data_IF_391868280877
#
_entry.id   IF_391868280877
#
_cell.length_a   1.000
_cell.length_b   1.000
_cell.length_c   1.000
_cell.angle_alpha   90.00
_cell.angle_beta   90.00
_cell.angle_gamma   90.00
#
_symmetry.space_group_name_H-M   'P 1'
#
loop_
_entity.id
_entity.type
_entity.pdbx_description
1 polymer ?
#
# COMPACT_ATOMS: atom_id res chain seq x y z
N UNK A 1 -12.46 29.86 -13.88
CA UNK A 1 -11.46 30.01 -14.56
C UNK A 1 -11.07 28.56 -15.38
N UNK A 2 -11.79 27.12 -14.90
CA UNK A 2 -11.67 26.16 -15.83
C UNK A 2 -12.97 25.48 -16.39
N UNK A 3 -14.46 26.05 -16.11
CA UNK A 3 -15.44 26.06 -16.86
C UNK A 3 -15.16 27.24 -18.25
N UNK A 4 -14.82 28.43 -18.24
CA UNK A 4 -13.99 29.37 -19.36
C UNK A 4 -13.40 28.87 -20.13
N UNK A 5 -12.57 28.19 -19.45
CA UNK A 5 -11.21 27.76 -20.74
C UNK A 5 -11.86 26.18 -21.25
N UNK A 6 -12.80 25.35 -20.51
CA UNK A 6 -13.50 24.35 -20.94
C UNK A 6 -14.41 24.73 -22.34
N UNK A 7 -15.38 25.78 -22.19
CA UNK A 7 -16.61 26.83 -22.96
C UNK A 7 -15.23 27.22 -24.35
N UNK A 8 -13.82 27.19 -24.05
CA UNK A 8 -13.39 27.67 -25.14
C UNK A 8 -12.61 26.88 -25.71
N UNK A 9 -13.28 25.49 -25.57
CA UNK A 9 -12.97 24.04 -26.56
C UNK A 9 -11.42 23.92 -25.76
N UNK A 10 -10.92 23.91 -24.67
CA UNK A 10 -9.95 23.62 -24.23
C UNK A 10 -9.93 22.10 -23.87
N UNK A 11 -9.02 20.79 -24.28
CA UNK A 11 -9.63 19.59 -23.19
C UNK A 11 -9.25 19.60 -22.07
N UNK A 12 -9.84 18.71 -20.98
CA UNK A 12 -9.29 18.78 -19.86
C UNK A 12 -8.23 18.62 -19.45
N UNK A 13 -7.21 18.03 -20.69
CA UNK A 13 -5.55 17.33 -20.65
C UNK A 13 -4.90 19.12 -20.68
N UNK A 14 -5.38 19.65 -21.56
CA UNK A 14 -4.71 21.12 -22.06
C UNK A 14 -5.66 21.87 -20.82
N UNK A 15 -6.29 22.26 -20.49
CA UNK A 15 -6.44 22.68 -18.92
C UNK A 15 -5.69 22.21 -18.11
N UNK A 16 -5.12 21.35 -17.85
CA UNK A 16 -4.67 20.52 -15.95
C UNK A 16 -3.12 21.36 -16.68
N UNK A 17 -2.40 20.69 -17.96
CA UNK A 17 -1.07 21.51 -17.90
C UNK A 17 -1.04 22.95 -17.73
N UNK A 18 -2.18 23.52 -17.89
CA UNK A 18 -2.06 25.00 -17.65
C UNK A 18 -2.17 25.57 -16.20
N UNK A 19 -3.09 24.52 -15.26
CA UNK A 19 -3.11 24.44 -14.05
C UNK A 19 -1.98 24.09 -13.33
N UNK A 20 -0.95 23.49 -14.07
CA UNK A 20 0.26 22.49 -13.51
C UNK A 20 -0.36 21.44 -12.38
N UNK A 21 -1.70 21.11 -13.03
CA UNK A 21 -2.12 19.81 -11.74
C UNK A 21 -2.40 18.77 -12.76
N UNK A 22 -2.49 17.41 -11.88
CA UNK A 22 -2.77 15.99 -12.56
C UNK A 22 -3.82 15.99 -13.39
N UNK A 23 -3.97 15.68 -14.56
CA UNK A 23 -5.56 14.97 -15.02
C UNK A 23 -6.08 14.99 -14.90
N UNK A 24 -6.20 13.71 -14.02
CA UNK A 24 -7.21 12.94 -13.21
C UNK A 24 -7.69 14.12 -11.97
N UNK A 25 -7.04 14.72 -11.25
CA UNK A 25 -7.19 15.82 -10.72
C UNK A 25 -8.16 16.82 -10.69
N UNK A 26 -8.04 17.54 -12.34
CA UNK A 26 -8.42 18.43 -13.39
C UNK A 26 -10.45 17.61 -13.48
N UNK A 27 -9.73 16.40 -13.80
CA UNK A 27 -11.35 15.84 -14.41
C UNK A 27 -12.25 15.70 -13.04
N UNK A 28 -11.86 15.25 -11.75
CA UNK A 28 -12.27 14.31 -10.97
C UNK A 28 -12.91 16.38 -10.47
N UNK A 29 -12.59 17.23 -10.45
CA UNK A 29 -13.36 18.65 -9.92
C UNK A 29 -14.29 19.13 -10.86
N UNK A 30 -13.75 18.93 -12.28
CA UNK A 30 -14.81 18.97 -13.32
C UNK A 30 -15.93 18.42 -13.21
N UNK A 31 -16.21 17.07 -13.26
CA UNK A 31 -17.09 16.32 -12.51
C UNK A 31 -17.83 16.41 -11.72
N UNK A 32 -17.30 16.59 -10.84
CA UNK A 32 -17.94 16.88 -9.31
C UNK A 32 -18.97 18.32 -9.16
N UNK A 33 -17.89 19.59 -9.69
CA UNK A 33 -18.18 20.81 -9.32
C UNK A 33 -19.12 21.26 -10.85
N UNK A 34 -18.63 20.63 -12.04
CA UNK A 34 -19.19 21.53 -13.07
C UNK A 34 -20.58 20.35 -13.16
N UNK A 35 -20.34 19.28 -13.29
CA UNK A 35 -20.95 18.72 -14.11
C UNK A 35 -21.70 17.56 -13.14
N UNK A 36 -21.73 18.31 -11.62
CA UNK A 36 -22.42 17.88 -10.48
C UNK A 36 -22.57 16.69 -10.26
N UNK A 37 -21.50 15.65 -10.43
CA UNK A 37 -21.88 14.23 -10.34
C UNK A 37 -20.98 13.93 -9.28
N UNK A 38 -21.99 13.11 -8.04
CA UNK A 38 -21.56 12.40 -6.66
C UNK A 38 -20.09 11.89 -6.47
N UNK A 39 -19.34 12.19 -5.74
CA UNK A 39 -18.28 11.98 -5.36
C UNK A 39 -17.85 10.13 -5.75
N UNK A 40 -18.73 9.80 -4.90
CA UNK A 40 -18.71 8.13 -4.68
C UNK A 40 -19.21 7.28 -6.04
N UNK A 41 -19.77 8.08 -7.52
CA UNK A 41 -19.26 7.73 -8.71
C UNK A 41 -18.44 8.48 -9.39
N UNK A 42 -17.24 9.38 -9.36
CA UNK A 42 -16.63 9.50 -10.24
C UNK A 42 -15.47 8.99 -10.17
N UNK A 43 -14.80 8.02 -9.13
CA UNK A 43 -14.05 6.59 -9.64
C UNK A 43 -14.38 5.83 -10.73
N UNK A 44 -15.60 5.45 -10.52
CA UNK A 44 -16.09 4.69 -11.26
C UNK A 44 -16.57 4.91 -12.85
N UNK A 45 -17.08 6.40 -13.00
CA UNK A 45 -16.67 7.05 -13.97
C UNK A 45 -15.90 7.26 -14.73
N UNK A 46 -14.92 7.35 -13.94
CA UNK A 46 -13.24 7.54 -14.70
C UNK A 46 -13.01 6.21 -15.40
N UNK A 47 -13.23 4.93 -14.54
CA UNK A 47 -12.99 3.70 -15.25
C UNK A 47 -13.84 3.04 -16.18
N UNK A 48 -15.23 3.50 -16.24
CA UNK A 48 -15.67 3.40 -17.34
C UNK A 48 -15.33 3.85 -18.46
N UNK A 49 -14.48 4.47 -18.53
CA UNK A 49 -13.83 5.35 -19.75
C UNK A 49 -13.12 4.47 -20.46
N UNK A 50 -12.38 3.63 -20.00
CA UNK A 50 -11.73 2.83 -20.21
C UNK A 50 -12.01 1.16 -21.19
N UNK A 51 -13.06 1.32 -20.55
CA UNK A 51 -13.77 -0.18 -21.10
C UNK A 51 -14.44 0.09 -22.68
N UNK A 52 -14.20 -1.00 -23.48
CA UNK A 52 -14.77 -1.04 -25.09
C UNK A 52 -15.77 -0.60 -24.85
N UNK A 53 -16.33 -0.02 -25.82
CA UNK A 53 -18.59 0.19 -25.81
C UNK A 53 -19.51 -0.76 -25.95
N UNK A 54 -18.32 -1.59 -26.03
CA UNK A 54 -19.46 -3.04 -26.65
C UNK A 54 -19.79 -3.64 -25.24
N UNK A 55 -18.94 -3.54 -24.33
CA UNK A 55 -19.28 -4.54 -22.53
C UNK A 55 -20.17 -3.40 -21.88
N UNK A 56 -20.79 -2.36 -22.76
CA UNK A 56 -21.39 -1.19 -21.53
C UNK A 56 -22.91 -2.02 -21.18
N UNK A 57 -23.30 -2.83 -21.79
CA UNK A 57 -24.35 -4.06 -21.16
C UNK A 57 -23.87 -4.55 -19.34
N UNK A 58 -22.73 -4.58 -18.85
CA UNK A 58 -22.89 -5.21 -17.58
C UNK A 58 -23.87 -4.02 -17.03
N UNK A 59 -24.27 -4.51 -15.93
CA UNK A 59 -25.56 -4.24 -14.87
C UNK A 59 -24.78 -3.14 -13.97
N UNK A 60 -23.73 -3.35 -14.08
CA UNK A 60 -22.58 -2.31 -12.90
C UNK A 60 -22.78 -0.20 -14.06
N UNK A 61 -23.29 -0.28 -14.84
CA UNK A 61 -22.93 1.38 -15.87
C UNK A 61 -24.10 1.79 -15.18
N UNK A 62 -25.23 0.95 -14.99
CA UNK A 62 -26.85 1.90 -14.93
C UNK A 62 -27.30 2.77 -14.25
N UNK A 63 -26.22 2.94 -12.98
CA UNK A 63 -26.42 4.14 -12.14
C UNK A 63 -25.33 5.39 -12.51
N UNK A 64 -24.61 5.19 -13.87
CA UNK A 64 -24.11 5.96 -13.75
C UNK A 64 -24.47 7.26 -14.68
N UNK A 65 -24.11 8.53 -14.44
CA UNK A 65 -24.65 9.60 -15.43
C UNK A 65 -24.32 9.29 -16.81
N UNK A 66 -25.05 9.77 -17.60
CA UNK A 66 -24.94 9.65 -19.17
C UNK A 66 -23.40 10.79 -18.98
N UNK A 67 -22.73 10.44 -20.14
CA UNK A 67 -21.27 11.65 -20.52
C UNK A 67 -21.78 12.02 -22.40
N UNK A 68 -21.44 13.15 -22.99
CA UNK A 68 -20.81 13.89 -24.10
C UNK A 68 -19.81 12.65 -24.45
N UNK A 69 -20.22 12.47 -25.94
CA UNK A 69 -18.88 11.84 -26.56
C UNK A 69 -17.89 12.76 -26.38
N UNK A 70 -17.47 13.85 -26.56
CA UNK A 70 -16.48 14.79 -26.09
C UNK A 70 -16.00 14.92 -24.73
N UNK A 71 -16.74 14.37 -23.83
CA UNK A 71 -16.77 15.14 -22.47
C UNK A 71 -15.66 13.18 -22.10
N UNK A 72 -16.57 12.14 -22.64
CA UNK A 72 -16.16 11.00 -22.48
C UNK A 72 -14.76 10.79 -23.12
N UNK A 73 -14.10 11.47 -24.56
CA UNK A 73 -13.25 11.37 -24.65
C UNK A 73 -12.15 11.96 -23.97
N UNK A 74 -12.20 13.07 -23.62
CA UNK A 74 -11.25 14.28 -22.50
C UNK A 74 -11.07 13.09 -21.61
N UNK A 75 -12.00 12.43 -21.01
CA UNK A 75 -11.70 11.71 -19.59
C UNK A 75 -10.92 11.06 -19.56
N UNK A 76 -10.71 9.75 -21.06
CA UNK A 76 -10.43 8.66 -21.12
C UNK A 76 -8.46 9.25 -21.56
N UNK A 77 -8.58 10.47 -21.77
CA UNK A 77 -7.26 11.24 -22.43
C UNK A 77 -6.72 11.93 -20.78
N UNK A 78 -7.44 12.26 -19.93
CA UNK A 78 -7.42 12.69 -18.63
C UNK A 78 -6.66 10.82 -17.99
N UNK A 79 -7.31 10.20 -18.15
CA UNK A 79 -6.79 8.65 -17.11
C UNK A 79 -5.95 8.15 -18.03
N UNK A 80 -5.77 8.24 -19.21
CA UNK A 80 -4.08 7.57 -19.73
C UNK A 80 -3.23 8.07 -19.79
N UNK A 81 -3.30 9.69 -19.38
CA UNK A 81 -2.03 10.62 -19.26
C UNK A 81 -1.60 10.73 -18.00
N UNK A 82 -2.24 10.78 -17.02
CA UNK A 82 -2.46 10.76 -15.88
C UNK A 82 -1.15 9.77 -14.88
N UNK A 83 0.05 9.78 -14.63
CA UNK A 83 0.70 9.11 -14.22
C UNK A 83 0.84 9.21 -12.83
N UNK A 84 -0.12 10.00 -12.04
CA UNK A 84 -0.04 10.55 -10.16
C UNK A 84 -1.50 9.49 -9.49
N UNK A 85 -2.37 10.00 -10.48
CA UNK A 85 -3.64 9.70 -9.63
C UNK A 85 -5.06 9.37 -10.49
N UNK A 86 -4.41 8.45 -11.88
CA UNK A 86 -5.52 7.97 -12.42
C UNK A 86 -5.84 6.81 -11.81
N UNK A 87 -7.13 6.16 -11.96
CA UNK A 87 -7.43 4.25 -11.89
C UNK A 87 -5.85 3.61 -12.45
N UNK A 88 -5.23 3.66 -13.10
CA UNK A 88 -4.39 2.69 -14.08
C UNK A 88 -3.06 2.93 -12.76
N UNK A 89 -3.12 4.15 -12.50
CA UNK A 89 -2.09 4.25 -11.02
C UNK A 89 -2.43 3.75 -10.25
N UNK A 90 -3.56 4.07 -9.61
CA UNK A 90 -4.30 2.94 -8.29
C UNK A 90 -4.17 1.45 -8.26
N UNK A 91 -4.65 1.01 -9.72
CA UNK A 91 -4.27 -0.26 -9.63
C UNK A 91 -3.04 -0.95 -9.95
N UNK A 92 -1.82 0.07 -10.43
CA UNK A 92 -0.67 -0.32 -10.27
C UNK A 92 -0.15 -0.44 -8.05
N UNK A 93 -0.60 0.65 -7.90
CA UNK A 93 -0.37 1.09 -6.12
C UNK A 93 -1.05 -0.39 -5.34
N UNK A 94 -2.33 -0.99 -6.30
CA UNK A 94 -2.95 -1.36 -4.99
C UNK A 94 -2.45 -2.88 -5.29
N UNK A 95 -1.80 -3.64 -6.84
CA UNK A 95 -0.79 -4.43 -7.08
C UNK A 95 0.01 -4.60 -6.38
N UNK A 96 1.23 -3.39 -6.04
CA UNK A 96 2.46 -3.42 -5.46
C UNK A 96 1.90 -3.37 -3.73
N UNK A 97 0.81 -3.11 -3.79
CA UNK A 97 -0.07 -3.46 -1.95
C UNK A 97 0.19 -4.88 -1.35
N UNK A 98 -0.21 -5.42 -2.55
CA UNK A 98 -0.52 -7.12 -2.83
C UNK A 98 0.34 -7.95 -2.62
N UNK A 99 1.82 -7.61 -3.65
CA UNK A 99 2.66 -8.12 -3.85
C UNK A 99 3.62 -7.80 -2.13
N UNK A 100 3.58 -6.74 -1.88
CA UNK A 100 4.28 -6.73 -0.62
C UNK A 100 4.04 -7.06 0.75
N UNK A 101 2.23 -7.09 0.62
CA UNK A 101 1.77 -7.73 1.84
C UNK A 101 1.98 -9.61 1.50
N UNK A 102 2.23 -9.91 0.64
CA UNK A 102 2.17 -11.78 0.45
C UNK A 102 4.20 -11.77 0.58
N UNK A 103 4.73 -10.65 0.52
CA UNK A 103 6.00 -10.86 0.65
C UNK A 103 6.58 -10.63 2.51
N UNK A 104 5.63 -9.85 3.18
CA UNK A 104 5.70 -10.42 4.72
C UNK A 104 5.21 -11.02 4.94
N UNK A 105 3.78 -12.10 4.65
CA UNK A 105 3.45 -13.46 4.64
C UNK A 105 4.74 -14.42 4.28
N UNK A 106 5.21 -14.23 3.54
CA UNK A 106 6.31 -15.40 3.19
C UNK A 106 7.47 -15.29 4.33
N UNK A 107 8.00 -14.02 4.55
CA UNK A 107 8.85 -13.94 5.39
C UNK A 107 8.60 -13.96 7.27
N UNK A 108 7.51 -13.46 7.49
CA UNK A 108 7.07 -14.35 8.57
C UNK A 108 6.98 -15.74 8.79
N UNK A 109 6.17 -16.21 7.81
CA UNK A 109 5.97 -18.30 7.53
C UNK A 109 7.67 -18.57 7.74
N UNK A 110 8.78 -18.27 6.53
CA UNK A 110 9.94 -18.43 6.64
C UNK A 110 10.88 -18.63 8.06
N UNK A 111 10.48 -17.12 8.79
CA UNK A 111 11.11 -17.02 10.25
C UNK A 111 10.51 -18.07 11.06
N UNK A 112 9.17 -18.77 10.95
CA UNK A 112 8.63 -19.60 11.76
C UNK A 112 7.98 -18.95 13.01
N UNK A 113 7.24 -17.19 12.48
CA UNK A 113 6.53 -16.70 13.53
C UNK A 113 4.97 -17.00 12.92
N UNK A 114 4.42 -17.42 14.19
CA UNK A 114 2.92 -17.34 14.14
C UNK A 114 2.01 -16.50 13.77
N UNK A 115 0.90 -15.76 13.02
CA UNK A 115 0.46 -15.22 13.07
C UNK A 115 -1.07 -15.02 12.37
N UNK A 116 -2.09 -14.41 12.24
CA UNK A 116 -2.89 -13.87 11.73
C UNK A 116 -3.19 -12.71 10.76
N UNK A 117 -3.45 -13.21 9.07
CA UNK A 117 -3.54 -12.26 8.49
C UNK A 117 -4.63 -11.60 8.28
N UNK A 118 -5.02 -10.49 7.57
CA UNK A 118 -6.16 -9.39 7.82
C UNK A 118 -7.48 -10.16 7.38
N UNK A 119 -7.42 -11.17 6.51
CA UNK A 119 -8.56 -11.74 5.85
C UNK A 119 -9.06 -12.81 7.16
N UNK A 120 -7.87 -13.30 7.99
CA UNK A 120 -8.56 -14.01 9.33
C UNK A 120 -9.12 -13.92 10.26
N UNK A 121 -9.14 -12.22 10.76
CA UNK A 121 -8.86 -11.45 11.45
C UNK A 121 -10.56 -10.46 10.76
N UNK A 122 -10.37 -10.84 9.26
CA UNK A 122 -11.99 -9.79 9.06
C UNK A 122 -13.47 -10.86 9.20
N UNK A 123 -12.80 -12.51 9.32
CA UNK A 123 -13.87 -13.28 9.40
C UNK A 123 -13.96 -13.57 10.48
N UNK A 124 -13.20 -13.06 11.80
CA UNK A 124 -13.50 -13.02 13.10
C UNK A 124 -14.67 -12.07 13.61
N UNK A 125 -14.77 -11.53 12.46
CA UNK A 125 -15.50 -9.92 13.19
C UNK A 125 -14.49 -8.43 13.65
N UNK A 126 -13.31 -8.72 13.45
CA UNK A 126 -12.65 -7.05 13.71
C UNK A 126 -13.10 -6.36 12.86
N UNK A 127 -13.12 -5.13 13.04
CA UNK A 127 -13.56 -4.11 12.46
C UNK A 127 -12.01 -2.78 11.98
N UNK A 128 -11.17 -3.31 12.79
CA UNK A 128 -9.63 -3.09 12.26
C UNK A 128 -9.00 -3.80 12.26
N UNK A 129 -8.13 -4.21 11.46
CA UNK A 129 -7.52 -5.77 11.42
C UNK A 129 -5.63 -4.82 10.70
N UNK A 130 -4.97 -5.04 11.49
CA UNK A 130 -3.44 -5.03 10.90
C UNK A 130 -3.21 -5.93 9.70
N UNK A 131 -2.13 -5.86 9.00
CA UNK A 131 -1.92 -6.94 7.55
C UNK A 131 -1.44 -8.02 8.61
N UNK A 132 -1.01 -8.03 9.40
CA UNK A 132 -0.71 -9.53 10.44
C UNK A 132 -0.35 -9.36 11.91
N UNK A 133 -1.83 -9.89 12.59
CA UNK A 133 -1.51 -9.62 14.04
C UNK A 133 -0.78 -11.09 14.60
N UNK A 134 0.58 -11.03 15.25
CA UNK A 134 0.93 -11.88 15.83
C UNK A 134 0.20 -12.52 16.76
N UNK A 135 0.29 -14.07 16.53
CA UNK A 135 -0.34 -15.18 17.90
C UNK A 135 0.52 -15.04 19.15
N UNK A 136 1.54 -14.53 19.38
CA UNK A 136 2.38 -14.47 20.00
C UNK A 136 3.57 -12.98 19.93
N UNK A 137 3.50 -12.21 20.86
CA UNK A 137 4.60 -11.18 20.99
C UNK A 137 5.49 -11.28 20.58
N UNK A 138 6.62 -10.83 19.91
CA UNK A 138 8.05 -11.02 19.53
C UNK A 138 8.59 -9.87 19.79
N UNK A 139 10.14 -10.13 20.63
CA UNK A 139 11.00 -8.70 20.39
C UNK A 139 12.07 -8.46 19.11
N UNK A 140 11.70 -8.05 18.61
CA UNK A 140 12.71 -7.28 16.79
C UNK A 140 13.98 -6.74 17.88
N UNK A 141 15.11 -6.74 17.02
CA UNK A 141 16.34 -5.72 17.48
C UNK A 141 16.22 -4.87 16.11
N UNK A 142 16.15 -3.18 16.61
CA UNK A 142 16.46 -2.39 15.26
C UNK A 142 17.70 -1.59 15.92
N UNK A 143 18.46 -1.08 15.01
CA UNK A 143 19.79 -0.66 15.85
C UNK A 143 19.95 -1.28 17.11
N UNK A 144 20.67 -0.74 18.01
CA UNK A 144 21.16 -1.28 19.27
C UNK A 144 19.76 -1.28 20.36
N UNK A 145 18.75 -1.54 20.01
CA UNK A 145 17.83 -1.34 21.02
C UNK A 145 16.76 -2.62 20.61
N UNK A 146 15.53 -3.26 21.64
CA UNK A 146 14.92 -4.16 21.46
C UNK A 146 13.80 -3.74 21.66
N UNK A 147 12.48 -3.60 21.09
CA UNK A 147 11.28 -3.56 20.83
C UNK A 147 10.39 -4.73 20.82
N UNK A 148 9.51 -4.30 21.71
CA UNK A 148 8.13 -5.51 21.70
C UNK A 148 7.18 -5.38 20.22
N UNK A 149 6.79 -6.63 19.75
CA UNK A 149 5.96 -6.03 18.00
C UNK A 149 4.78 -7.16 18.70
N UNK A 150 3.43 -6.65 18.70
CA UNK A 150 2.69 -7.87 18.15
C UNK A 150 1.63 -7.61 17.50
N UNK A 151 1.74 -6.83 16.34
CA UNK A 151 1.12 -6.36 15.09
C UNK A 151 2.19 -5.77 13.81
N UNK A 152 1.90 -6.38 12.84
CA UNK A 152 2.94 -5.59 11.52
C UNK A 152 1.33 -4.82 10.32
N UNK A 153 2.07 -3.88 10.01
CA UNK A 153 1.01 -2.74 8.97
C UNK A 153 2.04 -2.56 7.91
N UNK A 154 1.81 -2.66 6.69
CA UNK A 154 2.37 -3.21 6.03
C UNK A 154 2.32 -1.45 4.59
N UNK A 155 3.28 -0.97 4.09
CA UNK A 155 2.54 0.28 3.64
C UNK A 155 3.67 0.06 1.81
N UNK A 156 3.55 -0.33 1.07
CA UNK A 156 3.99 -0.46 -0.33
C UNK A 156 4.14 1.19 -0.93
N UNK A 157 5.12 1.83 0.08
CA UNK A 157 5.41 3.22 -0.17
C UNK A 157 6.49 3.95 0.36
N UNK A 158 7.34 5.21 0.62
CA UNK A 158 8.03 5.53 0.91
C UNK A 158 7.68 6.20 2.04
N UNK A 159 8.10 6.12 3.81
CA UNK A 159 7.44 7.18 4.44
C UNK A 159 7.98 8.91 4.30
N UNK A 160 6.52 9.35 4.30
CA UNK A 160 6.87 10.75 3.68
C UNK A 160 6.07 11.64 5.21
N UNK A 161 6.86 12.39 5.49
CA UNK A 161 6.36 13.07 6.90
C UNK A 161 5.79 14.77 6.21
N UNK A 162 4.71 15.02 7.13
CA UNK A 162 4.01 16.08 6.59
C UNK A 162 2.64 15.42 5.68
N UNK A 163 2.72 14.29 5.12
CA UNK A 163 1.52 14.11 3.98
C UNK A 163 0.45 13.71 4.84
N UNK A 164 -0.97 13.73 3.91
CA UNK A 164 -2.45 13.51 4.84
C UNK A 164 -2.03 11.47 4.64
N UNK A 165 -1.30 10.98 3.69
CA UNK A 165 -0.81 9.86 4.27
C UNK A 165 -0.61 8.92 5.36
N UNK A 166 0.49 10.17 5.96
CA UNK A 166 1.32 9.70 7.06
C UNK A 166 0.56 9.55 8.10
N UNK A 167 -0.81 10.67 8.04
CA UNK A 167 -1.71 11.30 9.25
C UNK A 167 -2.60 9.80 9.13
N UNK A 168 -2.98 9.70 8.11
CA UNK A 168 -4.23 8.35 8.21
C UNK A 168 -3.04 6.71 8.83
N UNK A 169 -1.85 6.35 8.62
CA UNK A 169 -1.24 5.52 8.69
C UNK A 169 -1.13 5.50 10.91
N UNK A 170 -0.56 6.82 10.98
CA UNK A 170 -0.22 7.07 12.12
C UNK A 170 -2.03 6.71 12.77
N UNK A 171 -3.27 7.58 12.24
CA UNK A 171 -4.14 7.09 12.67
C UNK A 171 -5.16 5.59 13.34
N UNK A 172 -4.31 4.77 11.75
CA UNK A 172 -4.76 4.20 11.87
C UNK A 172 -4.03 3.11 13.01
N UNK A 173 -2.50 3.16 12.96
CA UNK A 173 -1.30 2.77 14.26
C UNK A 173 -2.36 2.77 15.47
N UNK A 174 -2.57 3.97 15.98
CA UNK A 174 -3.47 4.17 17.11
C UNK A 174 -4.36 3.29 17.19
N UNK A 175 -5.23 2.74 16.81
CA UNK A 175 -6.52 2.24 16.60
C UNK A 175 -5.65 0.94 16.90
N UNK A 176 -5.05 0.44 16.56
CA UNK A 176 -3.95 -0.78 16.79
C UNK A 176 -3.60 -0.89 17.91
N UNK A 177 -2.62 0.19 18.52
CA UNK A 177 -1.93 0.03 19.63
C UNK A 177 -2.99 -0.32 20.79
N UNK A 178 -3.94 0.68 20.97
CA UNK A 178 -5.21 0.65 21.96
C UNK A 178 -5.92 -0.76 21.97
N UNK A 179 -5.85 -1.54 20.80
CA UNK A 179 -6.30 -2.85 21.11
C UNK A 179 -5.57 -3.86 20.74
N UNK A 180 -4.27 -4.22 20.42
CA UNK A 180 -3.26 -5.05 20.95
C UNK A 180 -1.85 -5.12 21.23
N UNK A 181 -1.47 -3.48 21.40
CA UNK A 181 -0.53 -2.93 22.05
C UNK A 181 0.59 -2.54 21.44
N UNK A 182 1.97 -2.75 21.55
CA UNK A 182 2.45 -1.99 20.47
C UNK A 182 2.80 -2.81 19.03
N UNK A 183 3.29 -2.55 18.18
CA UNK A 183 3.43 -2.76 16.95
C UNK A 183 4.47 -2.11 15.76
N UNK A 184 4.06 -2.51 14.75
CA UNK A 184 5.65 -2.53 13.48
C UNK A 184 4.34 -1.21 11.93
N UNK A 185 4.50 -0.65 12.07
CA UNK A 185 4.79 -0.02 10.40
C UNK A 185 6.04 -0.09 9.46
N UNK A 186 5.96 -0.74 8.44
CA UNK A 186 7.20 -1.40 7.34
C UNK A 186 6.42 -0.52 5.95
N UNK A 187 7.31 0.44 6.15
CA UNK A 187 7.66 0.88 4.57
C UNK A 187 8.70 0.30 3.30
N UNK A 188 8.34 -0.36 2.81
CA UNK A 188 8.83 -0.69 1.75
C UNK A 188 9.70 -0.23 1.18
N UNK A 189 9.95 0.88 0.71
CA UNK A 189 10.54 2.32 -0.10
C UNK A 189 11.50 3.22 0.90
N UNK A 190 11.38 2.83 2.39
CA UNK A 190 12.01 3.45 2.97
C UNK A 190 11.97 4.21 3.83
N UNK A 191 12.25 4.68 4.54
CA UNK A 191 12.12 5.27 5.56
C UNK A 191 12.94 6.22 6.01
N UNK A 192 12.60 7.93 6.17
CA UNK A 192 13.88 8.99 6.12
C UNK A 192 14.57 8.38 7.32
N UNK A 193 16.20 8.59 7.70
CA UNK A 193 16.94 8.70 8.40
C UNK A 193 17.19 9.69 9.63
N UNK A 194 16.17 10.44 9.93
CA UNK A 194 15.97 11.37 10.92
C UNK A 194 14.88 11.38 11.29
N UNK A 195 13.43 10.45 10.93
CA UNK A 195 12.38 10.29 11.84
C UNK A 195 12.23 9.49 13.17
N UNK A 196 11.65 11.04 13.77
CA UNK A 196 11.40 10.39 15.34
C UNK A 196 10.26 9.36 15.14
N UNK A 197 9.81 8.41 15.85
CA UNK A 197 9.10 7.55 16.38
C UNK A 197 7.97 8.35 16.49
N UNK A 198 6.85 8.25 15.31
CA UNK A 198 5.79 8.80 15.43
C UNK A 198 4.72 8.71 16.51
N UNK A 199 5.03 7.58 17.39
CA UNK A 199 4.71 7.17 18.58
C UNK A 199 5.74 6.11 19.20
N UNK A 200 5.52 6.47 20.86
CA UNK A 200 6.62 5.59 21.49
C UNK A 200 6.60 3.98 21.22
N UNK A 201 5.33 3.55 20.99
CA UNK A 201 4.60 2.06 20.94
C UNK A 201 4.69 1.32 19.51
N UNK A 202 5.26 2.61 18.63
CA UNK A 202 4.99 2.09 17.24
C UNK A 202 6.18 2.33 16.46
N UNK A 203 6.96 1.55 16.08
CA UNK A 203 8.12 1.40 15.15
C UNK A 203 7.79 1.69 13.84
N UNK A 204 8.69 2.17 13.31
CA UNK A 204 9.03 2.42 11.78
C UNK A 204 10.12 2.03 10.99
N UNK A 205 10.14 0.83 10.22
CA UNK A 205 11.00 0.05 9.66
C UNK A 205 10.93 0.29 8.38
N UNK A 206 12.00 -0.06 7.79
CA UNK A 206 11.89 0.23 5.59
C UNK A 206 11.94 -1.62 5.50
N UNK A 207 12.20 -2.76 6.29
CA UNK A 207 12.19 -3.64 6.10
C UNK A 207 12.06 -4.88 7.60
N UNK A 208 11.32 -6.04 7.39
CA UNK A 208 11.55 -6.81 8.61
C UNK A 208 12.98 -7.28 9.33
N UNK A 209 12.67 -6.77 10.25
CA UNK A 209 14.41 -6.77 11.64
C UNK A 209 14.43 -8.72 11.37
N UNK A 210 15.74 -8.78 10.92
CA UNK A 210 16.18 -10.19 10.54
C UNK A 210 16.47 -10.98 12.01
N UNK A 211 16.42 -10.64 13.06
CA UNK A 211 16.74 -10.41 14.61
C UNK A 211 15.73 -10.01 15.38
N UNK A 212 15.33 -11.26 15.92
CA UNK A 212 14.04 -11.36 16.99
C UNK A 212 14.10 -12.41 17.87
N UNK A 213 13.42 -12.01 18.74
CA UNK A 213 13.16 -13.41 20.19
C UNK A 213 11.75 -13.34 20.40
N UNK A 214 11.49 -14.80 20.43
CA UNK A 214 10.39 -15.16 21.20
C UNK A 214 10.28 -14.58 22.56
N UNK A 215 8.63 -14.84 23.05
CA UNK A 215 8.80 -14.54 24.86
C UNK A 215 9.59 -15.64 25.70
N UNK A 216 10.51 -15.38 26.45
CA UNK A 216 11.35 -15.84 26.94
C UNK A 216 12.81 -16.88 26.62
N UNK A 217 12.87 -16.25 25.48
CA UNK A 217 14.13 -16.21 24.98
C UNK A 217 15.24 -14.96 25.24
N UNK A 218 16.31 -15.68 25.25
CA UNK A 218 17.81 -14.66 25.70
C UNK A 218 18.45 -13.96 24.47
N UNK A 219 19.29 -12.83 24.27
CA UNK A 219 19.71 -12.56 23.65
C UNK A 219 21.53 -13.37 23.33
N UNK A 220 21.45 -14.29 24.11
CA UNK A 220 22.74 -15.68 23.84
C UNK A 220 22.00 -16.88 22.91
N UNK A 221 20.98 -16.89 23.20
CA UNK A 221 20.37 -17.94 22.17
C UNK A 221 20.01 -17.72 20.23
N UNK A 222 19.92 -16.57 20.40
CA UNK A 222 20.04 -15.92 18.88
C UNK A 222 21.42 -16.22 18.18
N UNK A 223 22.57 -16.34 18.42
CA UNK A 223 23.58 -17.01 18.03
C UNK A 223 23.72 -17.86 17.91
N UNK A 224 22.40 -18.72 18.32
CA UNK A 224 22.58 -20.40 17.92
C UNK A 224 21.96 -20.51 16.59
N UNK A 225 20.81 -19.71 16.00
CA UNK A 225 19.62 -19.60 14.85
C UNK A 225 20.41 -19.28 13.27
N UNK A 226 21.28 -19.31 13.60
CA UNK A 226 22.37 -19.64 11.66
C UNK A 226 22.91 -20.58 11.63
N UNK A 227 21.70 -21.76 11.62
CA UNK A 227 22.40 -23.16 11.53
C UNK A 227 21.27 -23.77 11.51
N UNK A 228 20.44 -24.09 10.16
CA UNK A 228 19.48 -25.25 10.13
C UNK A 228 20.14 -26.53 10.53
N UNK A 229 20.16 -26.77 11.73
CA UNK A 229 20.36 -28.28 12.28
C UNK A 229 18.95 -28.84 11.80
N UNK A 230 18.78 -29.44 10.42
CA UNK A 230 17.93 -30.76 10.28
C UNK A 230 17.81 -31.80 11.48
N UNK A 231 17.11 -32.20 12.45
CA UNK A 231 16.88 -33.42 12.79
C UNK A 231 15.82 -33.20 13.76
N UNK A 232 14.28 -33.86 13.40
CA UNK A 232 14.08 -35.15 13.19
C UNK A 232 12.83 -35.10 12.56
N UNK A 233 12.38 -35.97 11.88
CA UNK A 233 11.18 -36.09 11.19
C UNK A 233 9.63 -35.20 10.55
N UNK A 234 10.15 -34.02 9.64
CA UNK A 234 9.30 -33.08 8.92
C UNK A 234 10.40 -33.14 7.43
N UNK A 235 9.19 -32.92 6.40
CA UNK A 235 10.06 -32.35 5.14
C UNK A 235 11.00 -30.81 5.09
N UNK A 236 12.21 -31.60 4.79
CA UNK A 236 13.36 -30.47 4.71
C UNK A 236 13.22 -29.59 3.64
N UNK A 237 13.00 -28.20 3.59
CA UNK A 237 12.63 -27.50 3.15
C UNK A 237 14.08 -26.79 2.82
N UNK A 238 15.33 -27.18 1.58
CA UNK A 238 16.29 -26.18 1.50
C UNK A 238 15.74 -24.84 1.09
N UNK A 239 16.55 -24.08 1.92
CA UNK A 239 15.99 -22.47 2.10
C UNK A 239 17.37 -22.08 1.05
N UNK A 240 17.09 -21.65 -0.43
CA UNK A 240 17.89 -20.83 -1.23
C UNK A 240 17.65 -19.46 -0.77
N UNK A 241 18.86 -18.93 -0.52
CA UNK A 241 19.21 -17.10 0.04
C UNK A 241 17.90 -16.34 -1.03
N UNK A 242 16.97 -15.93 -0.59
CA UNK A 242 16.41 -14.63 -1.32
C UNK A 242 16.61 -13.39 -1.20
N UNK A 243 17.22 -13.20 -2.88
CA UNK A 243 18.10 -12.30 -3.38
C UNK A 243 16.82 -11.20 -3.51
N UNK A 244 16.83 -10.21 -2.99
CA UNK A 244 16.05 -9.24 -3.19
C UNK A 244 16.63 -8.10 -3.44
N UNK A 245 16.34 -7.43 -4.91
CA UNK A 245 16.83 -6.46 -5.63
C UNK A 245 15.82 -5.21 -6.13
N UNK A 246 15.86 -4.55 -4.95
CA UNK A 246 15.07 -2.57 -5.58
C UNK A 246 15.75 -2.04 -6.37
N UNK A 247 15.41 -1.71 -7.45
CA UNK A 247 16.09 -1.13 -8.74
C UNK A 247 14.71 0.26 -8.84
N UNK A 248 15.16 1.22 -9.37
CA UNK A 248 14.75 2.33 -9.79
C UNK A 248 14.51 2.26 -11.27
N UNK A 249 13.77 2.69 -11.83
CA UNK A 249 14.33 2.33 -13.76
C UNK A 249 14.06 4.03 -13.91
N UNK A 250 14.11 4.39 -15.25
CA UNK A 250 14.33 5.69 -15.83
C UNK A 250 13.51 6.54 -15.70
N UNK A 251 12.31 6.10 -15.31
CA UNK A 251 11.48 7.21 -14.80
C UNK A 251 11.61 7.16 -12.78
N UNK A 252 12.01 6.21 -12.66
CA UNK A 252 12.19 6.30 -11.05
C UNK A 252 11.22 5.34 -10.41
N UNK A 253 10.53 4.57 -10.59
CA UNK A 253 9.70 3.83 -10.75
C UNK A 253 10.37 2.34 -9.69
N UNK A 254 10.16 2.00 -8.55
CA UNK A 254 10.67 0.95 -7.83
C UNK A 254 10.59 -0.76 -8.84
N UNK A 255 11.24 -1.00 -8.86
CA UNK A 255 11.03 -2.78 -9.35
C UNK A 255 12.13 -3.36 -8.89
N UNK A 256 10.85 -4.51 -8.23
CA UNK A 256 11.79 -5.06 -7.03
C UNK A 256 12.02 -6.82 -7.76
N UNK A 257 13.08 -7.01 -7.44
CA UNK A 257 12.93 -8.37 -8.36
C UNK A 257 13.33 -9.58 -7.10
N UNK A 258 12.87 -10.50 -7.37
CA UNK A 258 13.13 -11.54 -6.09
C UNK A 258 13.37 -12.63 -6.78
N UNK A 259 14.79 -13.34 -6.51
CA UNK A 259 15.50 -14.55 -7.06
C UNK A 259 15.75 -15.65 -5.71
N UNK A 260 15.04 -16.95 -6.01
CA UNK A 260 15.51 -17.79 -5.57
C UNK A 260 16.83 -18.63 -5.38
#
# INVERSE_FOLDING_TARGET
MMLNMHAQDHSLVAISRRLRMAPCIVARTFLEHVEGVDKSKIYKLLLSTLTPDDDINSNNLNNLPPLSTRLRRELRECVEEDVHCSPLCDRVRRSEGDEYEHLMVLRLTQLGIPFENEHMLRERGLAKTPDALLVVPIQVKVGDTWHVVQWIDSKAMAHEVGTENETQHIAQAHAYVNRFGPGMLVYWLGVGRDHAPAMDDVMLVDHLPPAFLFPGQTSNEVSKLHAPDVASNGTTFLFEPTHVITTRDDDGLPSTVVSF
#
